data_IF_816626471592
#
_entry.id   IF_816626471592
#
_cell.length_a   1.000
_cell.length_b   1.000
_cell.length_c   1.000
_cell.angle_alpha   90.00
_cell.angle_beta   90.00
_cell.angle_gamma   90.00
#
_symmetry.space_group_name_H-M   'P 1'
#
loop_
_entity.id
_entity.type
_entity.pdbx_description
1 polymer ?
#
# COMPACT_ATOMS: atom_id res chain seq x y z
N UNK A 1 -3.85 -10.23 -4.92
CA UNK A 1 -4.31 -10.89 -6.13
C UNK A 1 -5.61 -10.08 -7.06
N UNK A 2 -5.15 -9.42 -8.00
CA UNK A 2 -6.29 -8.28 -8.55
C UNK A 2 -6.91 -9.46 -9.94
N UNK A 3 -8.19 -8.65 -10.14
CA UNK A 3 -9.43 -9.36 -10.97
C UNK A 3 -9.33 -7.79 -11.77
N UNK A 4 -9.35 -8.47 -13.12
CA UNK A 4 -10.05 -7.12 -14.12
C UNK A 4 -10.52 -7.46 -14.95
N UNK A 5 -11.83 -6.59 -15.02
CA UNK A 5 -13.38 -6.46 -15.93
C UNK A 5 -12.20 -6.79 -17.41
N UNK A 6 -12.47 -7.13 -18.07
CA UNK A 6 -11.66 -6.81 -19.99
C UNK A 6 -12.74 -5.85 -20.59
N UNK A 7 -14.13 -5.85 -20.06
CA UNK A 7 -15.25 -5.11 -20.87
C UNK A 7 -15.21 -3.40 -20.51
N UNK A 8 -15.06 -3.51 -18.78
CA UNK A 8 -15.04 -1.82 -18.14
C UNK A 8 -13.37 -1.18 -18.18
N UNK A 9 -13.00 -2.17 -18.24
CA UNK A 9 -11.60 -1.53 -17.60
C UNK A 9 -11.07 -1.39 -16.28
N UNK A 10 -12.31 -1.99 -15.72
CA UNK A 10 -12.48 -1.96 -14.13
C UNK A 10 -11.86 -2.91 -13.04
N UNK A 11 -10.76 -2.27 -11.97
CA UNK A 11 -9.95 -3.51 -11.46
C UNK A 11 -10.84 -3.53 -10.00
N UNK A 12 -11.56 -4.85 -10.58
CA UNK A 12 -12.64 -5.49 -9.56
C UNK A 12 -11.75 -5.59 -7.99
N UNK A 13 -12.45 -5.38 -6.69
CA UNK A 13 -11.97 -5.34 -5.86
C UNK A 13 -10.64 -6.43 -5.00
N UNK A 14 -9.75 -5.96 -5.34
CA UNK A 14 -8.59 -7.08 -4.78
C UNK A 14 -9.15 -8.06 -4.09
N UNK A 15 -8.76 -9.36 -4.49
CA UNK A 15 -9.52 -10.37 -3.73
C UNK A 15 -8.82 -10.93 -2.40
N UNK A 16 -7.60 -10.43 -1.96
CA UNK A 16 -6.80 -10.75 -1.04
C UNK A 16 -5.67 -10.40 -1.18
N UNK A 17 -4.47 -9.35 -0.28
CA UNK A 17 -3.47 -9.09 -0.23
C UNK A 17 -3.00 -9.14 1.17
N UNK A 18 -1.61 -10.43 1.60
CA UNK A 18 -0.82 -10.20 2.52
C UNK A 18 0.53 -9.50 1.96
N UNK A 19 0.33 -8.81 3.20
CA UNK A 19 2.04 -7.80 3.37
C UNK A 19 2.77 -8.66 4.66
N UNK A 20 3.78 -8.79 4.34
CA UNK A 20 4.89 -9.43 5.46
C UNK A 20 5.95 -8.43 5.63
N UNK A 21 5.91 -8.01 6.60
CA UNK A 21 7.17 -7.00 6.41
C UNK A 21 8.28 -7.28 7.86
N UNK A 22 9.39 -6.98 7.78
CA UNK A 22 10.33 -7.47 8.66
C UNK A 22 10.32 -5.79 9.91
N UNK A 23 10.08 -5.85 10.81
CA UNK A 23 9.77 -4.77 11.72
C UNK A 23 10.85 -4.66 13.25
N UNK A 24 11.63 -5.59 13.02
CA UNK A 24 12.30 -6.15 13.78
C UNK A 24 11.33 -6.57 15.15
N UNK A 25 10.93 -6.45 16.04
CA UNK A 25 10.47 -6.03 17.31
C UNK A 25 9.47 -4.80 16.66
N UNK A 26 7.46 -6.03 17.31
CA UNK A 26 6.58 -4.84 17.52
C UNK A 26 6.60 -4.67 18.41
N UNK A 27 6.62 -2.90 19.17
CA UNK A 27 6.50 -2.36 20.39
C UNK A 27 4.62 -2.64 20.48
N UNK A 28 4.07 -2.13 19.60
CA UNK A 28 2.90 -2.09 19.73
C UNK A 28 2.16 -3.04 18.49
N UNK A 29 1.71 -4.29 17.99
CA UNK A 29 1.39 -4.73 17.19
C UNK A 29 0.41 -4.26 16.91
N UNK A 30 -0.91 -3.89 16.98
CA UNK A 30 -2.25 -3.22 16.79
C UNK A 30 -2.04 -1.61 16.12
N UNK A 31 -0.91 -1.24 16.57
CA UNK A 31 -0.70 0.17 16.13
C UNK A 31 0.22 0.01 14.66
N UNK A 32 0.96 -1.16 14.49
CA UNK A 32 1.94 -1.87 13.13
C UNK A 32 0.62 -2.37 12.39
N UNK A 33 -0.53 -3.06 12.58
CA UNK A 33 -1.37 -3.15 11.93
C UNK A 33 -1.82 -2.31 11.34
N UNK A 34 -2.32 -1.05 11.84
CA UNK A 34 -2.88 0.10 11.54
C UNK A 34 -2.05 0.88 10.24
N UNK A 35 -1.01 0.73 10.48
CA UNK A 35 -0.09 1.94 9.43
C UNK A 35 0.33 0.58 7.78
N UNK A 36 0.15 -0.63 8.97
CA UNK A 36 0.12 -1.58 7.32
C UNK A 36 -1.04 -1.05 6.58
N UNK A 37 -2.16 -0.91 7.51
CA UNK A 37 -3.61 -0.94 6.33
C UNK A 37 -3.73 0.45 5.89
N UNK A 38 -3.19 1.51 6.75
CA UNK A 38 -2.89 2.98 5.66
C UNK A 38 -1.70 2.67 4.73
N UNK A 39 -1.12 2.26 4.84
CA UNK A 39 -0.23 2.35 3.88
C UNK A 39 -0.36 1.67 2.64
N UNK A 40 -1.18 0.14 2.86
CA UNK A 40 -1.86 -0.37 1.54
C UNK A 40 -3.12 0.59 0.96
N UNK A 41 -4.12 0.83 1.81
CA UNK A 41 -4.68 2.25 1.32
C UNK A 41 -3.85 3.46 0.51
N UNK A 42 -3.12 3.92 0.62
CA UNK A 42 -2.38 5.03 0.22
C UNK A 42 -1.97 4.27 -1.15
N UNK A 43 -0.95 2.93 -0.87
CA UNK A 43 -0.74 2.42 -2.32
C UNK A 43 -1.33 1.89 -3.19
N UNK A 44 -2.77 1.66 -3.02
CA UNK A 44 -4.15 1.36 -3.68
C UNK A 44 -4.43 2.67 -4.41
N UNK A 45 -4.54 3.66 -3.87
CA UNK A 45 -5.22 5.05 -4.56
C UNK A 45 -3.47 4.92 -5.31
N UNK A 46 -3.07 5.50 -4.81
CA UNK A 46 -1.43 5.70 -5.59
C UNK A 46 -1.48 4.73 -7.19
N UNK A 47 -1.76 3.33 -6.91
CA UNK A 47 -1.61 2.55 -8.40
C UNK A 47 -3.07 2.75 -9.45
N UNK A 48 -4.41 3.50 -8.68
CA UNK A 48 -5.64 2.83 -9.63
C UNK A 48 -6.76 4.43 -9.60
N UNK A 49 -5.85 4.88 -8.90
CA UNK A 49 -7.00 6.36 -8.83
C UNK A 49 -6.12 7.42 -9.30
N UNK A 50 -4.51 8.11 -7.98
CA UNK A 50 -4.46 9.14 -7.88
C UNK A 50 -3.54 9.97 -9.19
N UNK A 51 -4.35 10.65 -9.44
CA UNK A 51 -3.53 11.43 -10.70
C UNK A 51 -3.05 12.89 -10.23
N UNK A 52 -1.93 13.55 -10.37
CA UNK A 52 -1.60 14.74 -10.14
C UNK A 52 -1.21 15.57 -11.34
N UNK A 53 -2.76 15.93 -12.39
CA UNK A 53 -2.13 16.19 -13.91
C UNK A 53 -2.20 17.43 -13.67
N UNK A 54 -0.95 18.04 -14.35
CA UNK A 54 -0.69 19.57 -14.30
C UNK A 54 -1.25 19.90 -15.46
N UNK A 55 -2.04 21.44 -15.43
CA UNK A 55 -2.35 21.97 -16.98
C UNK A 55 -1.30 22.72 -17.46
N UNK A 56 -0.94 22.36 -18.99
CA UNK A 56 0.72 22.81 -19.17
C UNK A 56 0.52 24.37 -19.54
N UNK A 57 -0.41 24.97 -19.65
CA UNK A 57 -0.65 25.94 -19.84
C UNK A 57 -0.86 27.38 -19.03
N UNK A 58 -1.41 27.11 -17.86
CA UNK A 58 -1.85 27.84 -16.73
C UNK A 58 -0.81 27.13 -15.63
N UNK A 59 -0.25 26.05 -15.24
CA UNK A 59 0.43 25.46 -14.72
C UNK A 59 -0.19 25.27 -13.11
N UNK A 60 -1.38 25.07 -13.43
CA UNK A 60 -2.49 25.06 -12.44
C UNK A 60 -2.50 23.12 -11.99
N UNK A 61 -2.70 22.41 -10.64
CA UNK A 61 -2.85 20.90 -10.45
C UNK A 61 -4.35 21.28 -10.92
N UNK A 62 -4.51 20.50 -11.83
CA UNK A 62 -6.16 19.06 -12.32
C UNK A 62 -6.35 18.40 -11.38
N UNK A 63 -7.82 18.35 -10.05
CA UNK A 63 -7.53 18.10 -9.26
C UNK A 63 -7.03 18.53 -7.49
N UNK A 64 -7.79 19.51 -7.62
CA UNK A 64 -7.57 20.25 -6.68
C UNK A 64 -8.58 20.04 -5.24
N UNK A 65 -9.25 18.99 -5.60
CA UNK A 65 -10.55 19.02 -4.41
C UNK A 65 -10.68 17.24 -4.64
N UNK A 66 -11.08 16.69 -3.55
CA UNK A 66 -11.09 14.97 -3.23
C UNK A 66 -12.18 14.58 -4.50
N UNK A 67 -12.79 15.46 -4.82
CA UNK A 67 -14.22 14.70 -5.63
C UNK A 67 -13.16 14.45 -6.82
N UNK A 68 -12.31 15.10 -7.32
CA UNK A 68 -11.28 14.55 -8.13
C UNK A 68 -10.20 14.28 -8.39
N UNK A 69 -9.57 14.10 -7.05
CA UNK A 69 -8.49 13.00 -6.58
C UNK A 69 -8.92 12.61 -5.81
N UNK A 70 -9.49 11.35 -6.29
CA UNK A 70 -9.96 10.30 -5.40
C UNK A 70 -9.37 9.37 -4.62
N UNK A 71 -9.49 9.16 -3.66
CA UNK A 71 -8.89 8.21 -2.70
C UNK A 71 -9.09 6.60 -2.68
N UNK A 72 -8.35 5.89 -2.23
CA UNK A 72 -8.70 4.68 -2.24
C UNK A 72 -10.02 4.89 -0.69
N UNK A 73 -11.51 3.96 -0.75
CA UNK A 73 -12.30 4.23 0.28
C UNK A 73 -12.17 2.70 0.72
N UNK A 74 -12.81 2.85 2.04
CA UNK A 74 -13.56 1.65 2.82
C UNK A 74 -14.21 0.21 2.18
N UNK A 75 -14.76 0.58 1.11
CA UNK A 75 -15.58 -0.94 0.30
C UNK A 75 -14.30 -0.91 -0.46
N UNK A 76 -13.45 -0.89 -0.94
CA UNK A 76 -12.30 -0.99 -2.16
C UNK A 76 -11.10 -1.16 -1.33
N UNK A 77 -11.18 -1.62 -0.32
CA UNK A 77 -10.08 -2.25 0.39
C UNK A 77 -10.10 -3.12 0.37
N UNK A 78 -9.21 -4.49 0.10
CA UNK A 78 -9.30 -5.52 0.39
C UNK A 78 -9.10 -6.59 1.53
N UNK A 79 -9.51 -7.62 1.88
CA UNK A 79 -9.01 -8.29 2.95
C UNK A 79 -7.36 -8.38 2.98
N UNK A 80 -6.95 -7.53 4.24
CA UNK A 80 -5.65 -7.70 4.24
C UNK A 80 -5.39 -8.78 5.32
N UNK A 81 -4.04 -9.31 5.03
CA UNK A 81 -3.68 -9.86 6.22
C UNK A 81 -2.34 -9.52 6.06
N UNK A 82 -1.77 -9.22 7.42
CA UNK A 82 -0.27 -8.91 8.12
C UNK A 82 0.40 -9.99 8.28
N UNK A 83 1.39 -10.24 8.09
CA UNK A 83 2.60 -11.27 8.90
C UNK A 83 3.27 -10.11 9.21
N UNK A 84 3.78 -10.14 10.51
CA UNK A 84 5.27 -9.36 11.07
C UNK A 84 6.16 -10.38 11.56
N UNK A 85 6.97 -10.30 10.62
CA UNK A 85 8.72 -10.79 10.70
C UNK A 85 9.07 -9.97 12.42
N UNK A 86 9.43 -10.31 12.98
CA UNK A 86 9.92 -10.47 13.93
C UNK A 86 11.59 -11.02 14.30
N UNK A 87 12.52 -10.14 13.09
CA UNK A 87 13.90 -10.76 13.36
C UNK A 87 15.30 -9.94 14.02
N UNK A 88 14.26 -8.78 15.20
CA UNK A 88 15.62 -7.66 15.73
C UNK A 88 16.65 -7.03 15.39
N UNK A 89 16.32 -5.88 15.11
CA UNK A 89 17.01 -5.14 14.91
C UNK A 89 18.40 -4.63 15.72
N UNK A 90 19.72 -5.22 15.90
CA UNK A 90 20.74 -5.03 16.58
C UNK A 90 21.27 -3.26 16.72
N UNK A 91 20.80 -2.71 15.91
CA UNK A 91 21.23 -0.91 16.28
C UNK A 91 19.89 -0.32 16.33
N UNK A 92 18.49 -0.85 17.22
CA UNK A 92 17.03 -0.11 17.20
C UNK A 92 17.16 -0.24 18.76
N UNK A 93 16.42 0.31 19.06
CA UNK A 93 15.46 0.52 20.71
C UNK A 93 14.88 -0.90 20.42
N UNK A 94 15.45 -1.50 21.63
CA UNK A 94 14.12 -2.78 22.17
C UNK A 94 14.70 -3.59 20.90
N UNK A 95 15.36 -3.91 19.62
CA UNK A 95 15.27 -4.71 18.51
C UNK A 95 14.00 -3.88 17.51
N UNK A 96 13.81 -2.69 17.67
CA UNK A 96 12.55 -2.43 16.48
C UNK A 96 12.94 -1.46 15.66
N UNK A 97 12.83 -1.76 14.71
CA UNK A 97 12.12 -1.02 13.35
C UNK A 97 11.57 0.29 12.94
N UNK A 98 11.57 1.03 12.04
CA UNK A 98 10.76 2.50 11.64
C UNK A 98 9.63 1.47 11.13
N UNK A 99 8.76 1.41 11.13
CA UNK A 99 7.82 0.42 10.14
C UNK A 99 6.48 1.59 8.93
N UNK A 100 6.25 3.01 9.69
CA UNK A 100 5.26 4.16 9.47
C UNK A 100 5.34 4.24 7.57
N UNK A 101 6.79 4.39 6.94
CA UNK A 101 6.91 4.58 5.39
C UNK A 101 7.29 3.13 4.67
N UNK A 102 7.20 2.21 5.57
CA UNK A 102 7.52 0.80 5.03
C UNK A 102 6.41 0.11 3.77
N UNK A 103 6.80 0.69 2.51
CA UNK A 103 5.57 0.45 1.32
C UNK A 103 6.00 -1.06 1.22
N UNK A 104 4.47 -2.00 0.91
CA UNK A 104 4.54 -3.39 0.81
C UNK A 104 5.78 -3.62 -1.22
N UNK A 105 6.23 -2.14 -1.99
CA UNK A 105 5.87 -2.66 -3.52
C UNK A 105 7.56 -2.44 -3.35
N UNK A 106 8.30 -3.83 -3.18
CA UNK A 106 9.47 -4.23 -3.92
C UNK A 106 9.34 -5.86 -4.02
N UNK A 107 8.80 -6.41 -5.13
CA UNK A 107 8.57 -7.78 -5.01
C UNK A 107 10.27 -7.60 -6.55
N UNK A 108 11.00 -8.60 -5.67
CA UNK A 108 11.73 -9.12 -6.98
C UNK A 108 11.49 -10.23 -6.95
N UNK A 109 10.59 -10.56 -8.26
CA UNK A 109 10.89 -11.84 -8.95
C UNK A 109 12.24 -12.39 -9.22
N UNK A 110 12.91 -13.35 -8.84
CA UNK A 110 13.38 -14.02 -9.28
C UNK A 110 12.84 -15.26 -10.29
N UNK A 111 12.57 -15.36 -11.15
CA UNK A 111 11.88 -16.43 -11.67
C UNK A 111 12.83 -17.55 -11.44
N UNK A 112 12.76 -18.83 -10.94
CA UNK A 112 12.91 -19.81 -10.62
C UNK A 112 12.03 -20.89 -12.10
N UNK A 113 12.92 -20.98 -13.24
CA UNK A 113 12.44 -22.06 -13.80
C UNK A 113 12.92 -23.05 -13.29
N UNK A 114 11.98 -24.71 -13.34
CA UNK A 114 12.36 -25.65 -13.16
C UNK A 114 11.14 -26.57 -13.80
#
# INVERSE_FOLDING_TARGET
MVAVDTLTGRVLPVLDYLAAQDIGRAINPMLVDGQVHGGIQIGLGYALKEEVAVDPLTGRVRGDSFARHTLANAPEMPLLRTLLVENGEPTGPFGAKAVGEIRPFRWRWRWSTR
#
